data_IF_839313822545
#
_entry.id   IF_839313822545
#
_cell.length_a   1.000
_cell.length_b   1.000
_cell.length_c   1.000
_cell.angle_alpha   90.00
_cell.angle_beta   90.00
_cell.angle_gamma   90.00
#
_symmetry.space_group_name_H-M   'P 1'
#
loop_
_entity.id
_entity.type
_entity.pdbx_description
1 polymer ?
#
# COMPACT_ATOMS: atom_id res chain seq x y z
N UNK A 1 -7.05 3.26 -4.94
CA UNK A 1 -6.10 3.58 -6.38
C UNK A 1 -5.28 4.69 -5.62
N UNK A 2 -3.82 4.11 -6.42
CA UNK A 2 -2.94 5.69 -6.17
C UNK A 2 -2.61 6.08 -7.26
N UNK A 3 -1.97 7.46 -7.19
CA UNK A 3 -1.63 8.09 -8.40
C UNK A 3 -0.49 7.72 -8.76
N UNK A 4 -0.03 7.18 -10.45
CA UNK A 4 0.99 6.38 -10.81
C UNK A 4 2.50 7.16 -10.69
N UNK A 5 2.59 7.98 -10.30
CA UNK A 5 4.15 8.98 -10.09
C UNK A 5 4.47 9.24 -9.03
N UNK A 6 4.00 8.97 -7.85
CA UNK A 6 4.44 9.70 -6.29
C UNK A 6 3.97 7.72 -5.64
N UNK A 7 2.92 7.06 -6.00
CA UNK A 7 2.42 6.35 -5.05
C UNK A 7 1.24 6.44 -3.93
N UNK A 8 1.29 7.57 -4.01
CA UNK A 8 -0.28 8.38 -3.13
C UNK A 8 -1.56 8.24 -3.44
N UNK A 9 -2.32 7.60 -2.26
CA UNK A 9 -3.75 7.54 -2.63
C UNK A 9 -4.33 8.75 -2.54
N UNK A 10 -5.10 8.69 -3.84
CA UNK A 10 -6.10 9.86 -4.51
C UNK A 10 -7.41 9.52 -3.62
N UNK A 11 -8.20 10.89 -3.48
CA UNK A 11 -9.43 10.85 -3.52
C UNK A 11 -10.52 9.86 -3.53
N UNK A 12 -10.63 9.32 -4.81
CA UNK A 12 -11.57 7.96 -5.24
C UNK A 12 -11.04 6.90 -4.62
N UNK A 13 -9.58 6.64 -3.99
CA UNK A 13 -9.13 5.44 -2.95
C UNK A 13 -10.32 5.51 -1.52
N UNK A 14 -10.69 7.01 -1.47
CA UNK A 14 -11.59 6.56 0.09
C UNK A 14 -13.08 6.07 -0.33
N UNK A 15 -13.66 7.15 -1.92
CA UNK A 15 -14.79 6.71 -2.36
C UNK A 15 -15.07 5.03 -2.32
N UNK A 16 -13.79 4.80 -3.16
CA UNK A 16 -13.52 3.05 -3.27
C UNK A 16 -13.63 1.97 -1.86
N UNK A 17 -13.11 2.63 -1.14
CA UNK A 17 -12.81 1.44 -0.04
C UNK A 17 -14.18 2.06 0.89
N UNK A 18 -14.53 3.02 0.68
CA UNK A 18 -16.23 3.87 1.90
C UNK A 18 -17.74 2.71 1.32
N UNK A 19 -17.76 2.48 -0.09
CA UNK A 19 -18.36 1.36 -0.77
C UNK A 19 -18.69 0.11 0.19
N UNK A 20 -17.76 -0.72 -0.29
CA UNK A 20 -17.74 -1.65 1.10
C UNK A 20 -18.49 -1.69 2.41
N UNK A 21 -17.51 -0.21 2.76
CA UNK A 21 -18.09 -0.40 4.46
C UNK A 21 -19.60 0.04 4.89
N UNK A 22 -19.99 1.01 3.53
CA UNK A 22 -21.40 0.95 3.72
C UNK A 22 -22.32 0.15 3.50
N UNK A 23 -21.86 -0.97 2.64
CA UNK A 23 -22.45 -2.15 2.99
C UNK A 23 -22.45 -3.05 3.94
N UNK A 24 -21.66 -2.75 5.26
CA UNK A 24 -21.65 -3.25 6.42
C UNK A 24 -20.53 -4.66 6.21
N UNK A 25 -19.69 -4.12 5.64
CA UNK A 25 -18.09 -5.15 5.91
C UNK A 25 -17.54 -4.25 7.15
N UNK A 26 -17.10 -5.21 7.87
CA UNK A 26 -16.27 -5.55 9.70
C UNK A 26 -14.62 -4.75 9.39
N UNK A 27 -13.83 -5.41 8.03
CA UNK A 27 -12.92 -4.98 8.40
C UNK A 27 -12.21 -4.85 6.56
N UNK A 28 -11.71 -4.00 6.05
CA UNK A 28 -11.08 -4.21 4.83
C UNK A 28 -9.65 -3.97 5.08
N UNK A 29 -8.95 -4.55 4.12
CA UNK A 29 -7.58 -4.54 4.11
C UNK A 29 -6.78 -4.25 2.59
N UNK A 30 -6.59 -3.19 2.88
CA UNK A 30 -5.60 -2.38 1.68
C UNK A 30 -4.54 -3.14 0.81
N UNK A 31 -4.58 -3.91 -0.32
CA UNK A 31 -3.44 -4.97 -0.60
C UNK A 31 -2.10 -4.51 -0.60
N UNK A 32 -1.26 -5.04 -1.25
CA UNK A 32 0.21 -4.65 -1.17
C UNK A 32 0.71 -3.47 -1.20
N UNK A 33 1.27 -2.65 -0.32
CA UNK A 33 1.49 -1.72 -0.03
C UNK A 33 3.51 -1.37 0.57
N UNK A 34 4.01 -1.15 -0.27
CA UNK A 34 5.19 -0.85 -0.26
C UNK A 34 5.99 -0.34 1.38
N UNK A 35 6.99 -0.57 1.32
CA UNK A 35 7.09 -0.46 3.35
C UNK A 35 8.95 0.16 2.95
N UNK A 36 9.45 0.03 1.74
CA UNK A 36 10.51 0.49 2.11
C UNK A 36 11.04 0.90 0.27
N UNK A 37 12.00 1.75 0.31
CA UNK A 37 12.06 2.10 -1.78
C UNK A 37 12.29 0.72 -1.91
N UNK A 38 13.34 -0.08 -1.28
CA UNK A 38 13.88 -1.32 -1.81
C UNK A 38 12.97 -2.58 -2.18
N UNK A 39 11.65 -1.87 -1.94
CA UNK A 39 10.44 -3.26 -2.00
C UNK A 39 9.58 -3.07 -3.15
N UNK A 40 9.96 -2.00 -3.83
CA UNK A 40 9.33 -1.71 -5.12
C UNK A 40 9.30 -3.15 -6.47
N UNK A 41 8.13 -3.42 -6.45
CA UNK A 41 8.29 -4.37 -8.43
C UNK A 41 8.55 -4.16 -9.27
N UNK A 42 7.95 -3.01 -9.87
CA UNK A 42 7.60 -2.01 -11.29
C UNK A 42 7.87 -1.07 -10.62
N UNK A 43 8.32 -0.21 -12.45
CA UNK A 43 8.60 1.04 -12.47
C UNK A 43 7.41 2.03 -12.27
N UNK A 44 6.14 1.45 -12.30
CA UNK A 44 4.73 2.20 -12.04
C UNK A 44 4.63 2.11 -10.59
N UNK A 45 4.36 2.78 -9.45
CA UNK A 45 4.31 2.84 -8.24
C UNK A 45 2.79 2.59 -7.84
N UNK A 46 2.62 1.16 -7.38
CA UNK A 46 1.73 1.07 -6.12
C UNK A 46 1.82 1.58 -5.06
N UNK A 47 1.17 1.35 -4.40
CA UNK A 47 0.92 2.50 -3.03
C UNK A 47 1.85 2.06 -2.24
N UNK A 48 2.28 3.11 -1.49
CA UNK A 48 3.65 3.26 -0.64
C UNK A 48 3.12 3.41 0.94
N UNK A 49 4.34 3.51 2.23
CA UNK A 49 3.94 3.70 3.07
C UNK A 49 5.29 3.77 3.60
N UNK A 50 6.43 4.39 3.21
CA UNK A 50 7.43 4.82 3.76
C UNK A 50 7.70 6.70 3.02
N UNK A 51 6.76 7.38 2.89
CA UNK A 51 6.63 8.50 2.89
C UNK A 51 5.28 9.30 3.78
N UNK A 52 5.49 9.97 4.52
CA UNK A 52 4.72 10.91 5.60
C UNK A 52 3.72 11.58 4.73
N UNK A 53 3.93 11.94 3.44
CA UNK A 53 2.78 12.23 2.76
C UNK A 53 1.74 11.19 2.35
N UNK A 54 1.81 9.86 2.70
CA UNK A 54 0.77 8.98 2.58
C UNK A 54 -0.17 9.16 4.06
N UNK A 55 0.74 9.87 5.08
CA UNK A 55 -0.58 9.78 6.34
C UNK A 55 -1.73 10.32 6.18
N UNK A 56 -2.01 11.54 5.68
CA UNK A 56 -3.18 12.46 4.79
C UNK A 56 -3.84 11.63 4.34
N UNK A 57 -3.84 10.99 2.90
CA UNK A 57 -4.80 10.53 2.44
C UNK A 57 -4.97 8.64 2.92
N UNK A 58 -4.10 8.40 3.94
CA UNK A 58 -4.69 6.90 4.50
C UNK A 58 -5.81 7.56 5.36
N UNK A 59 -5.46 8.73 6.39
CA UNK A 59 -6.31 8.94 7.59
C UNK A 59 -7.56 9.13 6.97
N UNK A 60 -8.01 9.94 5.48
CA UNK A 60 -9.25 10.05 5.34
C UNK A 60 -9.91 9.08 4.81
N UNK A 61 -9.18 7.63 4.48
CA UNK A 61 -9.66 6.35 4.15
C UNK A 61 -10.27 5.77 5.13
N UNK A 62 -8.96 5.94 6.81
CA UNK A 62 -9.87 5.43 7.75
C UNK A 62 -10.63 5.70 8.72
N UNK A 63 -10.83 7.31 8.33
CA UNK A 63 -11.81 7.80 8.63
C UNK A 63 -13.46 7.72 8.14
N UNK A 64 -13.26 7.62 6.71
CA UNK A 64 -14.41 7.16 5.77
C UNK A 64 -15.01 6.14 6.20
N UNK A 65 -14.14 4.63 6.62
CA UNK A 65 -14.88 3.86 6.79
C UNK A 65 -14.84 3.55 7.93
N UNK A 66 -14.45 3.83 9.17
CA UNK A 66 -14.98 4.21 10.53
C UNK A 66 -16.26 4.65 10.84
N UNK A 67 -16.93 5.20 10.02
CA UNK A 67 -18.17 5.60 10.23
C UNK A 67 -19.02 4.91 9.96
N UNK A 68 -18.93 4.02 9.27
CA UNK A 68 -19.58 2.68 9.00
C UNK A 68 -19.29 1.62 10.36
N UNK A 69 -18.40 1.97 10.73
CA UNK A 69 -18.01 0.36 12.11
C UNK A 69 -17.00 -0.25 11.16
N UNK A 70 -16.93 0.20 10.06
CA UNK A 70 -15.43 -0.55 9.21
C UNK A 70 -13.99 -0.56 10.07
N UNK A 71 -13.11 -1.74 10.04
CA UNK A 71 -11.83 -0.91 10.23
C UNK A 71 -10.60 -1.02 9.48
N UNK A 72 -9.77 -0.14 9.08
CA UNK A 72 -8.74 -0.40 8.06
C UNK A 72 -7.30 -1.28 8.49
N UNK A 73 -7.22 -2.20 7.33
CA UNK A 73 -6.00 -2.66 8.05
C UNK A 73 -5.01 -2.46 6.61
N UNK A 74 -3.82 -2.70 6.67
CA UNK A 74 -2.84 -2.21 5.29
C UNK A 74 -1.93 -3.89 5.24
N UNK A 75 -1.61 -4.31 3.97
CA UNK A 75 -0.81 -5.57 3.91
C UNK A 75 0.44 -4.77 3.32
N UNK A 76 1.18 -4.77 4.44
CA UNK A 76 3.27 -4.62 4.22
C UNK A 76 3.29 -5.48 3.69
N UNK A 77 3.82 -4.91 2.23
CA UNK A 77 4.54 -5.54 0.95
C UNK A 77 6.17 -5.53 0.76
N UNK A 78 7.16 -6.38 0.61
CA UNK A 78 8.30 -6.79 0.57
C UNK A 78 8.33 -7.45 -0.75
N UNK A 79 9.31 -7.59 -1.63
CA UNK A 79 9.30 -8.50 -2.75
C UNK A 79 10.86 -9.14 -3.08
N UNK A 80 11.67 -8.35 -1.84
CA UNK A 80 13.14 -8.66 -1.98
C UNK A 80 13.76 -8.95 -3.33
N UNK A 81 14.81 -10.38 -3.16
CA UNK A 81 15.04 -10.48 -4.78
C UNK A 81 13.71 -10.27 -6.02
N UNK A 82 12.66 -10.39 -5.94
CA UNK A 82 11.80 -10.47 -6.79
C UNK A 82 11.22 -9.58 -7.06
N UNK A 83 11.87 -8.74 -6.18
CA UNK A 83 10.97 -7.04 -7.25
C UNK A 83 11.65 -6.62 -8.03
N UNK A 84 12.23 -5.60 -8.36
CA UNK A 84 12.41 -4.72 -9.08
C UNK A 84 14.04 -5.30 -9.82
N UNK A 85 14.51 -5.72 -11.08
CA UNK A 85 15.61 -6.12 -11.37
C UNK A 85 16.79 -5.93 -10.84
N UNK A 86 17.31 -4.56 -10.51
CA UNK A 86 18.67 -4.04 -9.73
C UNK A 86 18.99 -4.49 -8.55
N UNK A 87 17.63 -5.34 -7.84
CA UNK A 87 17.64 -5.79 -6.65
C UNK A 87 17.72 -7.19 -6.84
N UNK A 88 17.77 -7.96 -7.59
CA UNK A 88 17.35 -9.45 -8.00
C UNK A 88 19.30 -10.11 -7.65
N UNK A 89 19.75 -9.15 -8.20
CA UNK A 89 21.78 -9.52 -8.15
C UNK A 89 22.40 -9.57 -7.14
N UNK A 90 21.71 -8.58 -5.89
CA UNK A 90 22.37 -8.30 -4.93
C UNK A 90 22.37 -9.34 -3.81
N UNK A 91 23.39 -10.17 -3.34
CA UNK A 91 23.33 -11.16 -2.57
C UNK A 91 23.10 -10.55 -0.95
N UNK A 92 22.91 -9.37 -0.24
CA UNK A 92 22.66 -8.90 0.81
C UNK A 92 21.16 -8.79 0.73
N UNK A 93 20.21 -8.88 -0.29
CA UNK A 93 18.53 -8.83 -0.31
C UNK A 93 17.88 -10.49 -0.58
N UNK A 94 18.84 -10.92 -0.55
CA UNK A 94 18.21 -12.54 -0.41
C UNK A 94 18.67 -13.46 0.81
N UNK A 95 17.58 -13.75 1.56
CA UNK A 95 18.27 -14.36 2.68
C UNK A 95 18.66 -15.66 2.50
N UNK A 96 18.51 -16.32 1.10
CA UNK A 96 18.90 -17.77 0.79
C UNK A 96 20.57 -17.82 -0.45
N UNK A 97 20.85 -16.81 0.14
CA UNK A 97 22.42 -16.07 -1.00
C UNK A 97 23.15 -16.80 0.22
N UNK A 98 23.36 -18.37 -0.01
CA UNK A 98 24.88 -18.46 0.93
C UNK A 98 25.92 -18.67 -0.27
#
# INVERSE_FOLDING_TARGET
MSDPWNGLFIDMATDYYEEPAKGGVGLIIIGGTHVHPSSIKAPLLMPQLFDDRQIEPLSKIADALHKHGCKLAIRLWHFGVRGFPGYKLAPSFDPDAT
#
